data_IF_469636606300
#
_entry.id   IF_469636606300
#
_cell.length_a   1.000
_cell.length_b   1.000
_cell.length_c   1.000
_cell.angle_alpha   90.00
_cell.angle_beta   90.00
_cell.angle_gamma   90.00
#
_symmetry.space_group_name_H-M   'P 1'
#
loop_
_entity.id
_entity.type
_entity.pdbx_description
1 polymer ?
#
# COMPACT_ATOMS: atom_id res chain seq x y z
N UNK A 1 -8.16 11.31 -4.35
CA UNK A 1 -6.66 11.34 -5.28
C UNK A 1 -6.22 12.61 -5.02
N UNK A 2 -6.94 13.55 -6.19
CA UNK A 2 -6.61 14.69 -6.21
C UNK A 2 -6.24 16.09 -4.71
N UNK A 3 -7.01 15.82 -4.19
CA UNK A 3 -6.59 16.46 -3.03
C UNK A 3 -5.33 16.17 -2.15
N UNK A 4 -4.93 14.92 -1.92
CA UNK A 4 -4.56 14.67 -1.46
C UNK A 4 -2.93 14.93 -2.20
N UNK A 5 -2.54 14.60 -3.66
CA UNK A 5 -1.83 14.89 -4.15
C UNK A 5 -1.23 16.40 -3.92
N UNK A 6 -2.27 17.27 -3.57
CA UNK A 6 -2.06 18.94 -3.29
C UNK A 6 -1.74 19.37 -2.04
N UNK A 7 -1.90 18.27 -0.68
CA UNK A 7 -1.22 18.77 0.44
C UNK A 7 0.32 18.14 0.55
N UNK A 8 0.36 16.63 -0.38
CA UNK A 8 1.51 15.96 -0.09
C UNK A 8 2.59 16.46 -0.96
N UNK A 9 2.20 16.43 -2.26
CA UNK A 9 2.93 17.14 -2.99
C UNK A 9 3.64 18.41 -2.77
N UNK A 10 3.55 19.74 -1.92
CA UNK A 10 3.95 20.73 -1.17
C UNK A 10 5.18 20.15 0.01
N UNK A 11 4.89 18.80 0.31
CA UNK A 11 5.65 17.88 1.63
C UNK A 11 6.83 17.53 0.58
N UNK A 12 6.63 17.05 -0.41
CA UNK A 12 7.71 16.20 -1.12
C UNK A 12 9.18 16.85 -1.73
N UNK A 13 9.31 18.22 -1.40
CA UNK A 13 10.56 18.89 -2.26
C UNK A 13 11.26 19.12 -0.95
N UNK A 14 11.48 18.32 0.22
CA UNK A 14 12.53 18.58 0.91
C UNK A 14 13.09 17.70 0.91
N UNK A 15 14.57 17.35 1.20
CA UNK A 15 15.46 15.80 1.14
C UNK A 15 15.38 15.39 2.29
N UNK A 16 15.07 15.78 3.24
CA UNK A 16 15.12 15.53 4.83
C UNK A 16 13.55 14.49 4.74
N UNK A 17 12.23 14.51 3.76
CA UNK A 17 11.18 14.12 3.52
C UNK A 17 11.02 12.78 2.90
N UNK A 18 12.06 12.70 2.49
CA UNK A 18 12.83 11.35 1.72
C UNK A 18 12.73 10.25 2.22
N UNK A 19 13.60 10.13 3.50
CA UNK A 19 13.60 9.19 4.86
C UNK A 19 12.35 8.74 5.05
N UNK A 20 11.31 9.65 4.81
CA UNK A 20 10.14 9.37 5.42
C UNK A 20 8.77 8.58 4.88
N UNK A 21 9.19 9.11 3.61
CA UNK A 21 8.36 8.16 2.58
C UNK A 21 7.91 6.72 2.79
N UNK A 22 8.96 5.72 2.62
CA UNK A 22 8.81 4.30 3.31
C UNK A 22 8.06 4.32 4.88
N UNK A 23 8.58 4.89 5.81
CA UNK A 23 8.05 4.53 7.20
C UNK A 23 6.33 5.44 6.47
N UNK A 24 6.17 6.00 6.31
CA UNK A 24 4.65 6.48 6.02
C UNK A 24 4.10 5.02 4.61
N UNK A 25 4.51 5.09 4.14
CA UNK A 25 4.34 3.63 2.67
C UNK A 25 3.81 2.34 3.95
N UNK A 26 4.73 2.43 4.89
CA UNK A 26 4.25 0.90 5.62
C UNK A 26 2.81 1.50 6.87
N UNK A 27 3.06 2.42 6.92
CA UNK A 27 1.80 2.72 7.89
C UNK A 27 0.59 2.43 7.44
N UNK A 28 0.83 3.31 5.86
CA UNK A 28 -0.41 3.14 5.12
C UNK A 28 -1.13 1.57 5.16
N UNK A 29 -0.03 1.04 4.39
CA UNK A 29 -0.52 -0.52 4.02
C UNK A 29 -0.90 -1.30 6.05
N UNK A 30 -0.63 -0.99 6.88
CA UNK A 30 -0.65 -1.35 8.11
C UNK A 30 -2.90 -0.69 8.45
N UNK A 31 -2.78 0.76 8.24
CA UNK A 31 -3.97 0.78 8.02
C UNK A 31 -5.43 0.21 6.84
N UNK A 32 -4.87 0.00 6.13
CA UNK A 32 -5.41 -0.75 4.78
C UNK A 32 -5.49 -2.28 5.16
N UNK A 33 -5.00 -3.21 5.94
CA UNK A 33 -4.87 -4.19 6.35
C UNK A 33 -5.76 -4.48 7.37
N UNK A 34 -5.81 -3.25 8.40
CA UNK A 34 -6.37 -3.40 10.04
C UNK A 34 -7.72 -3.12 9.57
N UNK A 35 -8.02 -2.15 8.62
CA UNK A 35 -9.56 -1.42 7.55
C UNK A 35 -10.19 -2.85 7.58
N UNK A 36 -9.24 -3.70 6.31
CA UNK A 36 -10.06 -4.85 5.66
C UNK A 36 -10.33 -5.49 6.87
N UNK A 37 -9.32 -6.21 7.81
CA UNK A 37 -9.93 -7.25 8.86
C UNK A 37 -11.37 -6.86 9.53
N UNK A 38 -11.25 -5.60 9.71
CA UNK A 38 -12.40 -4.96 10.72
C UNK A 38 -13.81 -5.00 9.80
N UNK A 39 -13.54 -4.82 8.69
CA UNK A 39 -14.59 -5.05 7.27
C UNK A 39 -15.87 -5.61 7.48
N UNK A 40 -15.32 -6.98 7.40
CA UNK A 40 -16.18 -8.42 7.68
C UNK A 40 -17.51 -8.25 8.87
N UNK A 41 -16.56 -7.44 9.99
CA UNK A 41 -17.49 -7.90 11.28
C UNK A 41 -18.41 -6.23 11.56
N UNK A 42 -18.48 -6.17 10.62
CA UNK A 42 -19.14 -4.66 10.76
C UNK A 42 -20.73 -4.78 10.21
N UNK A 43 -21.86 -5.22 10.56
CA UNK A 43 -23.27 -5.10 9.61
C UNK A 43 -24.06 -3.92 9.72
N UNK A 44 -23.60 -2.51 9.74
CA UNK A 44 -24.16 -1.39 9.37
C UNK A 44 -23.73 -0.90 8.33
N UNK A 45 -24.67 -0.56 7.35
CA UNK A 45 -24.00 0.12 6.08
C UNK A 45 -23.32 1.41 6.50
N UNK A 46 -23.82 2.52 7.10
CA UNK A 46 -23.03 3.84 7.78
C UNK A 46 -21.91 3.62 8.34
N UNK A 47 -21.57 2.17 8.81
CA UNK A 47 -20.35 1.82 9.45
C UNK A 47 -18.67 1.46 7.96
N UNK A 48 -19.66 0.94 7.34
CA UNK A 48 -19.10 0.53 5.99
C UNK A 48 -18.63 2.05 5.20
N UNK A 49 -19.56 2.68 4.61
CA UNK A 49 -19.13 3.83 4.50
C UNK A 49 -17.92 4.56 4.61
N UNK A 50 -17.77 4.83 6.09
CA UNK A 50 -16.60 5.58 6.37
C UNK A 50 -15.78 4.65 6.57
N UNK A 51 -15.66 3.49 6.93
CA UNK A 51 -14.51 2.62 6.17
C UNK A 51 -14.08 2.64 4.71
N UNK A 52 -15.05 2.23 3.51
CA UNK A 52 -14.76 2.30 2.35
C UNK A 52 -13.96 3.96 2.14
N UNK A 53 -14.77 4.86 2.86
CA UNK A 53 -13.92 6.21 2.53
C UNK A 53 -12.76 6.23 2.76
N UNK A 54 -12.26 5.99 4.36
CA UNK A 54 -10.90 5.49 5.27
C UNK A 54 -10.07 4.82 3.71
N UNK A 55 -10.14 3.35 3.33
CA UNK A 55 -9.63 2.82 2.41
C UNK A 55 -9.83 3.92 1.10
N UNK A 56 -10.33 4.23 0.82
CA UNK A 56 -9.99 5.32 -0.59
C UNK A 56 -9.15 6.73 -0.56
N UNK A 57 -8.99 6.62 0.65
CA UNK A 57 -8.12 8.10 1.34
C UNK A 57 -6.59 7.29 1.20
N UNK A 58 -6.76 5.92 2.01
CA UNK A 58 -5.42 5.29 2.46
C UNK A 58 -4.55 4.69 0.79
N UNK A 59 -5.67 3.77 0.08
CA UNK A 59 -5.11 3.74 -1.34
C UNK A 59 -4.62 4.74 -2.08
N UNK A 60 -5.39 6.42 -2.14
CA UNK A 60 -4.93 7.18 -2.91
C UNK A 60 -3.45 7.78 -2.25
N UNK A 61 -3.32 7.73 -1.15
CA UNK A 61 -1.70 7.89 -0.25
C UNK A 61 -0.72 6.97 -0.73
N UNK A 62 -1.01 5.89 -1.06
CA UNK A 62 -0.07 4.71 -1.26
C UNK A 62 0.36 4.95 -2.76
N UNK A 63 -0.92 5.29 -3.93
CA UNK A 63 -0.24 5.34 -5.05
C UNK A 63 0.47 7.27 -5.58
N UNK A 64 0.13 7.80 -4.14
CA UNK A 64 0.79 9.37 -4.24
C UNK A 64 2.54 8.71 -3.88
N UNK A 65 2.71 8.17 -3.18
CA UNK A 65 4.13 7.44 -2.57
C UNK A 65 4.59 6.53 -3.43
N UNK A 66 4.26 5.69 -4.22
CA UNK A 66 4.27 5.01 -4.88
C UNK A 66 5.33 5.52 -6.61
N UNK A 67 5.07 6.82 -6.83
CA UNK A 67 5.57 7.28 -7.65
C UNK A 67 7.26 8.19 -7.03
N UNK A 68 7.58 8.65 -6.06
CA UNK A 68 8.37 9.02 -5.55
C UNK A 68 9.12 7.70 -4.96
N UNK A 69 8.66 6.97 -4.55
CA UNK A 69 9.59 5.60 -4.39
C UNK A 69 10.24 4.95 -5.05
N UNK A 70 9.74 4.63 -6.53
CA UNK A 70 9.93 4.07 -7.72
C UNK A 70 11.09 5.03 -8.68
N UNK A 71 10.96 6.48 -8.61
CA UNK A 71 12.37 6.70 -8.81
C UNK A 71 13.08 6.52 -7.91
N UNK A 72 13.38 7.03 -6.93
CA UNK A 72 13.74 6.54 -5.82
C UNK A 72 14.96 5.34 -5.73
N UNK A 73 14.14 4.20 -6.13
CA UNK A 73 14.51 3.16 -6.28
C UNK A 73 15.28 2.30 -7.63
N UNK A 74 14.35 2.92 -8.48
CA UNK A 74 14.90 2.64 -10.38
C UNK A 74 15.39 3.70 -11.24
N UNK A 75 15.32 4.85 -10.31
CA UNK A 75 15.62 6.04 -10.84
C UNK A 75 14.72 6.72 -12.02
N UNK A 76 14.94 7.83 -12.15
CA UNK A 76 13.94 8.39 -13.21
C UNK A 76 13.39 8.23 -14.20
N UNK A 77 14.48 7.33 -15.06
CA UNK A 77 14.77 6.80 -16.61
C UNK A 77 13.52 5.71 -16.60
N UNK A 78 13.72 5.21 -15.58
CA UNK A 78 13.11 3.50 -15.75
C UNK A 78 12.11 3.89 -14.74
N UNK A 79 11.13 4.81 -14.20
CA UNK A 79 10.38 4.89 -12.86
C UNK A 79 9.16 4.09 -13.92
N UNK A 80 8.71 4.62 -14.89
CA UNK A 80 6.90 4.67 -15.16
C UNK A 80 7.31 3.06 -15.97
N UNK A 81 8.46 2.55 -16.61
CA UNK A 81 8.03 1.35 -16.71
C UNK A 81 7.77 0.00 -15.48
N UNK A 82 9.10 0.41 -14.33
CA UNK A 82 8.56 -0.36 -13.10
C UNK A 82 7.34 0.06 -12.32
N UNK A 83 6.49 0.69 -12.58
CA UNK A 83 5.65 0.92 -12.13
C UNK A 83 4.56 0.42 -13.32
N UNK A 84 4.56 0.75 -14.08
CA UNK A 84 3.92 0.31 -15.39
C UNK A 84 3.43 -1.42 -14.90
N UNK A 85 5.13 -2.51 -14.68
CA UNK A 85 5.04 -3.47 -14.68
C UNK A 85 4.67 -3.98 -12.95
N UNK A 86 4.93 -3.33 -11.94
CA UNK A 86 4.04 -3.34 -10.96
C UNK A 86 2.51 -3.80 -10.97
N UNK A 87 2.05 -2.40 -11.60
CA UNK A 87 0.41 -2.23 -12.19
C UNK A 87 -0.13 -3.65 -12.78
N UNK A 88 0.79 -4.09 -13.90
CA UNK A 88 0.50 -5.45 -15.07
C UNK A 88 0.41 -6.26 -14.06
N UNK A 89 1.60 -6.45 -12.58
CA UNK A 89 1.30 -8.10 -11.89
C UNK A 89 0.09 -8.13 -10.84
N UNK A 90 0.15 -6.96 -10.37
CA UNK A 90 -1.16 -6.71 -9.73
C UNK A 90 -2.29 -6.91 -10.43
N UNK A 91 -2.69 -6.54 -11.62
CA UNK A 91 -3.85 -7.41 -12.53
C UNK A 91 -4.35 -8.75 -12.54
N UNK A 92 -3.47 -9.45 -12.19
CA UNK A 92 -3.64 -11.35 -12.32
C UNK A 92 -4.54 -11.48 -11.12
N UNK A 93 -3.88 -10.73 -10.24
CA UNK A 93 -4.49 -10.88 -8.50
C UNK A 93 -5.83 -10.46 -8.99
N UNK A 94 -6.03 -9.26 -9.26
CA UNK A 94 -7.33 -8.19 -9.11
C UNK A 94 -8.50 -9.14 -10.08
N UNK A 95 -8.11 -9.56 -10.90
CA UNK A 95 -8.80 -10.17 -12.62
C UNK A 95 -9.57 -11.90 -11.44
N UNK A 96 -8.47 -12.72 -11.18
CA UNK A 96 -9.02 -13.48 -10.23
C UNK A 96 -10.02 -13.44 -9.20
N UNK A 97 -9.54 -11.98 -8.58
CA UNK A 97 -10.53 -11.65 -6.92
C UNK A 97 -12.04 -12.05 -6.99
N UNK A 98 -12.43 -11.66 -7.91
CA UNK A 98 -14.07 -12.13 -8.00
C UNK A 98 -14.00 -13.38 -8.28
N UNK A 99 -13.80 -14.20 -9.51
CA UNK A 99 -13.46 -15.75 -9.32
C UNK A 99 -13.09 -16.45 -8.17
N UNK A 100 -12.23 -16.11 -7.51
CA UNK A 100 -12.40 -16.43 -6.14
C UNK A 100 -12.88 -16.71 -5.03
N UNK A 101 -13.30 -15.22 -4.68
CA UNK A 101 -14.38 -15.27 -4.16
C UNK A 101 -15.60 -15.72 -4.59
N UNK A 102 -16.26 -15.74 -5.74
CA UNK A 102 -17.24 -16.40 -6.25
C UNK A 102 -16.62 -18.24 -6.40
N UNK A 103 -16.31 -18.53 -6.22
CA UNK A 103 -15.58 -20.37 -5.83
C UNK A 103 -15.55 -20.30 -4.06
N UNK A 104 -15.31 -19.33 -3.54
CA UNK A 104 -15.50 -19.82 -2.09
C UNK A 104 -16.93 -19.67 -1.38
N UNK A 105 -17.41 -18.84 -1.91
CA UNK A 105 -19.15 -18.47 -1.43
C UNK A 105 -19.53 -19.99 -2.41
N UNK A 106 -19.34 -20.36 -3.45
CA UNK A 106 -19.86 -21.50 -3.84
C UNK A 106 -19.52 -22.76 -2.88
N UNK A 107 -18.05 -22.91 -2.16
CA UNK A 107 -18.00 -23.74 -1.57
C UNK A 107 -18.16 -23.94 0.28
N UNK A 108 -18.02 -22.67 0.80
CA UNK A 108 -18.10 -22.34 2.37
C UNK A 108 -19.76 -21.53 2.40
N UNK A 109 -20.68 -20.75 1.27
CA UNK A 109 -21.62 -20.49 2.10
C UNK A 109 -21.57 -19.15 2.66
N UNK A 110 -20.61 -18.68 2.81
CA UNK A 110 -19.93 -17.45 3.67
C UNK A 110 -19.02 -16.81 3.18
N UNK A 111 -18.59 -15.52 2.96
CA UNK A 111 -17.86 -14.79 2.44
C UNK A 111 -17.06 -14.35 3.71
N UNK A 112 -16.86 -14.79 4.54
CA UNK A 112 -15.76 -14.54 6.00
C UNK A 112 -14.46 -14.80 5.57
N UNK A 113 -14.30 -16.12 5.14
CA UNK A 113 -13.17 -16.98 4.28
C UNK A 113 -12.77 -16.10 3.90
N UNK A 114 -13.21 -15.88 2.80
CA UNK A 114 -12.53 -14.91 1.53
C UNK A 114 -11.92 -14.01 2.10
N UNK A 115 -12.69 -13.32 2.55
CA UNK A 115 -12.18 -11.71 3.29
C UNK A 115 -10.43 -12.01 4.11
N UNK A 116 -10.45 -13.47 4.75
CA UNK A 116 -9.22 -13.70 5.75
C UNK A 116 -8.83 -13.78 4.82
N UNK A 117 -8.51 -14.57 3.94
CA UNK A 117 -7.71 -15.21 2.91
C UNK A 117 -7.42 -14.24 1.82
N UNK A 118 -7.98 -13.33 1.88
CA UNK A 118 -7.58 -11.74 1.20
C UNK A 118 -6.61 -10.79 1.72
N UNK A 119 -6.90 -10.96 3.59
CA UNK A 119 -6.08 -10.33 4.39
C UNK A 119 -4.80 -11.01 4.77
N UNK A 120 -4.46 -11.92 4.90
CA UNK A 120 -2.72 -13.02 4.94
C UNK A 120 -1.92 -12.51 3.91
N UNK A 121 -2.35 -11.82 2.66
CA UNK A 121 -1.25 -11.12 1.90
C UNK A 121 -0.54 -10.12 2.43
N UNK A 122 -1.71 -9.18 3.50
CA UNK A 122 -0.76 -7.70 3.59
C UNK A 122 0.13 -7.89 4.70
N UNK A 123 -0.76 -9.10 5.74
CA UNK A 123 0.20 -9.58 6.80
C UNK A 123 1.84 -9.92 6.56
N UNK A 124 1.81 -10.65 5.37
CA UNK A 124 3.46 -11.32 4.85
C UNK A 124 4.08 -10.15 4.33
N UNK A 125 3.12 -8.85 3.67
CA UNK A 125 3.85 -8.10 3.21
C UNK A 125 4.59 -7.02 4.31
N UNK A 126 3.90 -7.19 5.73
CA UNK A 126 4.31 -6.29 6.71
C UNK A 126 5.66 -7.06 7.37
N UNK A 127 5.29 -8.55 7.35
CA UNK A 127 6.59 -9.33 8.03
C UNK A 127 8.25 -9.42 6.92
N UNK A 128 7.81 -9.08 5.96
CA UNK A 128 8.91 -9.34 4.89
C UNK A 128 9.64 -7.37 4.65
N UNK A 129 8.83 -6.41 4.92
CA UNK A 129 9.29 -5.15 5.03
C UNK A 129 10.01 -4.88 6.46
N UNK A 130 9.90 -5.01 7.86
CA UNK A 130 10.33 -5.24 8.96
C UNK A 130 12.31 -4.97 8.64
N UNK A 131 12.25 -5.83 8.12
CA UNK A 131 13.79 -6.02 7.79
C UNK A 131 13.89 -5.20 6.88
N UNK A 132 13.26 -4.82 5.76
CA UNK A 132 14.07 -3.49 4.41
C UNK A 132 13.99 -2.47 5.19
N UNK A 133 13.21 -2.41 5.96
CA UNK A 133 13.37 -1.04 6.89
C UNK A 133 13.92 -0.47 7.54
N UNK A 134 14.88 -1.83 8.43
CA UNK A 134 16.27 -1.60 9.14
C UNK A 134 17.22 -1.20 8.31
N UNK A 135 17.04 -2.03 6.42
CA UNK A 135 18.34 -1.80 5.92
C UNK A 135 18.06 -0.74 5.14
N UNK A 136 17.32 -0.24 4.47
CA UNK A 136 17.30 1.51 4.29
C UNK A 136 17.47 2.54 5.36
N UNK A 137 16.87 2.66 6.39
CA UNK A 137 17.65 3.92 7.51
C UNK A 137 19.10 3.92 7.49
N UNK A 138 19.73 2.62 7.27
CA UNK A 138 21.27 2.47 6.96
C UNK A 138 22.12 2.69 5.96
N UNK A 139 20.72 3.24 5.04
CA UNK A 139 21.73 2.91 3.53
C UNK A 139 21.45 4.70 3.49
N UNK A 140 20.64 5.21 3.47
CA UNK A 140 20.16 6.78 3.84
C UNK A 140 21.21 7.41 4.98
N UNK A 141 21.10 7.09 5.88
CA UNK A 141 22.60 7.59 6.41
C UNK A 141 23.77 7.49 6.14
N UNK A 142 24.37 5.94 5.58
CA UNK A 142 25.47 6.17 5.07
C UNK A 142 25.34 6.97 3.42
N UNK A 143 24.53 7.75 2.80
CA UNK A 143 24.52 8.39 1.68
C UNK A 143 24.72 9.78 2.42
N UNK A 144 23.88 10.18 3.65
CA UNK A 144 24.21 11.43 3.98
C UNK A 144 25.50 11.39 4.97
N UNK A 145 26.49 11.00 5.45
CA UNK A 145 28.00 10.71 5.95
C UNK A 145 28.60 10.97 4.97
N UNK A 146 28.19 10.88 3.58
CA UNK A 146 29.14 10.74 2.28
C UNK A 146 29.28 12.36 1.41
N UNK A 147 28.04 13.14 2.29
CA UNK A 147 28.05 14.37 1.62
C UNK A 147 28.04 15.62 2.35
N UNK A 148 28.85 15.43 3.87
CA UNK A 148 29.77 16.22 4.42
C UNK A 148 30.74 15.43 4.76
#
# INVERSE_FOLDING_TARGET
>A
MAVIRLLFGSIADKPIVMKLYIPIHQAVFVAMGTITMCLPSVESFEVVLIFAMMMGVCDGIFFLLLGPITVHLVGAENSSQAVGFYFGLIAFPLSAGPSLAGFMYDRYGSYDVAFRVLGVPCIVHLMTLIPFAGKENKIVDFADERHT
#
